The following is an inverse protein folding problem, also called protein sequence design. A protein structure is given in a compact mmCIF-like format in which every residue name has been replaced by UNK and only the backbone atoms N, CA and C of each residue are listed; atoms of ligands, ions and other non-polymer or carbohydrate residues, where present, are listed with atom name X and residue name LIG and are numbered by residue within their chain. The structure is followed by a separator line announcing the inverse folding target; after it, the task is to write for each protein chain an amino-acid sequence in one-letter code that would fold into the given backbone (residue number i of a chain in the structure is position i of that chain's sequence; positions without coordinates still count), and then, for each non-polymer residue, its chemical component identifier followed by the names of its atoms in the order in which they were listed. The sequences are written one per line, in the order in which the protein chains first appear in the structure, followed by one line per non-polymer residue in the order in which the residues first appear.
data_IF_528211200334
#
_entry.id   IF_528211200334
#
_cell.length_a   1.000
_cell.length_b   1.000
_cell.length_c   1.000
_cell.angle_alpha   90.00
_cell.angle_beta   90.00
_cell.angle_gamma   90.00
#
_symmetry.space_group_name_H-M   'P 1'
#
loop_
_entity.id
_entity.type
_entity.pdbx_description
1 polymer ?
#
# COMPACT_ATOMS: atom_id res chain seq x y z
N UNK A 1 22.44 -58.72 11.96
CA UNK A 1 22.32 -57.37 11.72
C UNK A 1 21.10 -56.88 11.25
N UNK A 2 19.94 -55.43 11.80
CA UNK A 2 19.29 -55.10 10.68
C UNK A 2 18.90 -53.98 11.03
N UNK A 3 18.84 -53.21 10.01
CA UNK A 3 19.31 -51.48 9.89
C UNK A 3 18.02 -51.06 10.93
N UNK A 4 18.94 -49.38 11.13
CA UNK A 4 18.18 -48.53 12.03
C UNK A 4 17.06 -47.81 10.33
N UNK A 5 16.07 -47.57 10.84
CA UNK A 5 15.53 -46.92 10.14
C UNK A 5 14.19 -46.62 10.83
N UNK A 6 14.12 -45.45 11.29
CA UNK A 6 13.26 -44.11 11.91
C UNK A 6 11.64 -45.17 12.90
N UNK A 7 12.29 -44.65 13.87
CA UNK A 7 10.65 -44.68 15.02
C UNK A 7 9.69 -43.89 14.38
N UNK A 8 8.38 -44.80 14.85
CA UNK A 8 7.40 -44.11 14.71
C UNK A 8 7.06 -43.28 16.15
N UNK A 9 6.19 -41.74 15.26
CA UNK A 9 6.56 -40.40 15.87
C UNK A 9 5.28 -41.60 17.62
N UNK A 10 5.73 -40.84 19.03
CA UNK A 10 5.42 -41.07 20.06
C UNK A 10 4.24 -40.69 20.26
N UNK A 11 3.36 -40.93 21.01
CA UNK A 11 2.44 -40.15 22.00
C UNK A 11 2.76 -39.22 22.62
N UNK A 12 3.32 -38.56 22.71
CA UNK A 12 3.79 -37.05 22.57
C UNK A 12 3.19 -36.18 22.07
N UNK A 13 3.01 -35.95 20.53
CA UNK A 13 2.70 -36.33 19.25
C UNK A 13 1.33 -35.85 19.08
N UNK A 14 0.60 -36.67 19.72
CA UNK A 14 -0.91 -36.84 19.99
C UNK A 14 -1.20 -35.40 21.17
N UNK A 15 -0.89 -35.09 21.98
CA UNK A 15 -1.11 -34.49 23.02
C UNK A 15 -1.05 -32.65 22.40
N UNK A 16 -0.31 -32.29 21.80
CA UNK A 16 -0.32 -31.39 21.01
C UNK A 16 -1.31 -30.49 20.01
N UNK A 17 -2.02 -31.72 19.68
CA UNK A 17 -2.98 -31.47 18.61
C UNK A 17 -4.21 -30.88 18.81
N UNK A 18 -4.36 -30.06 20.09
CA UNK A 18 -5.40 -30.15 20.99
C UNK A 18 -5.14 -28.48 22.10
N UNK A 19 -4.91 -27.58 21.77
CA UNK A 19 -4.86 -26.34 22.42
C UNK A 19 -6.01 -25.33 21.66
N UNK A 20 -6.96 -25.52 21.39
CA UNK A 20 -8.06 -24.71 21.48
C UNK A 20 -8.31 -24.04 22.63
N UNK A 21 -8.83 -22.57 22.56
CA UNK A 21 -8.73 -21.62 23.05
C UNK A 21 -7.28 -21.19 23.83
N UNK A 22 -6.49 -20.34 23.07
CA UNK A 22 -5.80 -18.95 23.48
C UNK A 22 -7.03 -17.88 23.25
N UNK A 23 -7.36 -17.59 24.23
CA UNK A 23 -8.49 -16.22 24.30
C UNK A 23 -7.97 -15.31 23.16
N UNK A 24 -8.61 -15.40 21.66
CA UNK A 24 -7.96 -14.57 20.81
C UNK A 24 -9.66 -13.95 21.28
N UNK A 25 -9.53 -12.60 22.01
CA UNK A 25 -10.42 -11.50 21.61
C UNK A 25 -10.24 -10.84 20.85
N UNK A 26 -11.12 -11.15 19.64
CA UNK A 26 -11.16 -10.54 18.00
C UNK A 26 -11.65 -9.12 18.31
N UNK A 27 -10.00 -8.52 18.47
CA UNK A 27 -10.12 -7.38 18.26
C UNK A 27 -10.83 -6.95 16.76
N UNK A 28 -12.15 -6.68 16.66
CA UNK A 28 -12.71 -6.16 15.71
C UNK A 28 -12.20 -5.64 14.84
N UNK A 29 -11.32 -6.25 13.44
CA UNK A 29 -10.56 -4.92 12.82
C UNK A 29 -11.87 -4.22 12.57
N UNK A 30 -10.63 -2.87 13.10
CA UNK A 30 -11.67 -1.38 12.80
C UNK A 30 -12.52 -1.72 11.43
N UNK A 31 -13.66 -1.38 11.43
CA UNK A 31 -14.93 -1.10 10.31
C UNK A 31 -13.78 -0.85 8.74
N UNK A 32 -14.48 -2.02 8.05
CA UNK A 32 -13.72 -1.87 6.91
C UNK A 32 -13.70 -1.22 6.23
N UNK A 33 -12.52 -0.60 5.80
CA UNK A 33 -12.18 0.55 5.12
C UNK A 33 -13.46 0.52 3.76
N UNK A 34 -14.08 1.54 3.64
CA UNK A 34 -15.44 2.04 2.69
C UNK A 34 -14.47 1.24 1.10
N UNK A 35 -14.80 0.49 0.66
CA UNK A 35 -14.48 -0.07 -0.55
C UNK A 35 -14.72 0.92 -1.43
N UNK A 36 -14.40 2.13 -1.58
CA UNK A 36 -14.56 3.00 -2.67
C UNK A 36 -14.12 2.21 -4.09
N UNK A 37 -15.41 2.65 -5.01
CA UNK A 37 -14.89 2.49 -6.42
C UNK A 37 -13.61 2.69 -6.45
N UNK A 38 -12.48 1.96 -7.49
CA UNK A 38 -11.26 2.25 -7.64
C UNK A 38 -11.79 3.65 -9.22
N UNK A 39 -11.16 4.90 -9.00
CA UNK A 39 -11.05 5.59 -9.54
C UNK A 39 -10.19 5.63 -10.50
N UNK A 40 -9.72 5.27 -12.03
CA UNK A 40 -9.26 5.09 -13.04
C UNK A 40 -8.93 6.97 -13.30
N UNK A 41 -7.64 7.32 -13.20
CA UNK A 41 -7.48 8.32 -14.17
C UNK A 41 -6.32 8.21 -15.36
N UNK A 42 -6.42 9.08 -16.20
CA UNK A 42 -5.78 8.48 -17.07
C UNK A 42 -5.19 9.98 -17.54
N UNK A 43 -3.75 10.23 -17.71
CA UNK A 43 -2.63 11.51 -18.05
C UNK A 43 -2.28 11.24 -19.18
N UNK A 44 -1.45 12.16 -19.48
CA UNK A 44 -1.16 12.85 -20.74
C UNK A 44 0.55 12.79 -20.73
N UNK A 45 0.87 12.88 -21.84
CA UNK A 45 2.43 12.27 -21.62
C UNK A 45 3.15 14.27 -20.97
N UNK A 46 2.91 14.79 -20.75
CA UNK A 46 2.91 15.99 -20.14
C UNK A 46 3.38 15.81 -18.76
N UNK A 47 1.96 15.21 -18.26
CA UNK A 47 2.15 15.33 -16.93
C UNK A 47 2.73 13.41 -16.01
N UNK A 48 3.19 12.51 -16.94
CA UNK A 48 3.59 11.56 -16.69
C UNK A 48 5.45 12.07 -17.19
N UNK A 49 5.67 12.77 -17.96
CA UNK A 49 6.90 13.23 -17.54
C UNK A 49 7.10 14.39 -16.74
N UNK A 50 6.45 14.66 -15.80
CA UNK A 50 6.63 15.44 -14.50
C UNK A 50 6.75 14.37 -13.37
N UNK A 51 5.77 13.41 -13.50
CA UNK A 51 6.07 12.42 -12.36
C UNK A 51 7.15 11.74 -12.61
N UNK A 52 7.85 11.47 -13.56
CA UNK A 52 9.13 10.79 -13.89
C UNK A 52 10.08 11.41 -13.32
N UNK A 53 10.38 13.04 -13.52
CA UNK A 53 11.30 13.93 -13.21
C UNK A 53 10.98 13.76 -11.77
N UNK A 54 10.23 14.15 -10.71
CA UNK A 54 9.90 14.06 -9.38
C UNK A 54 10.72 12.68 -8.84
N UNK A 55 10.45 11.58 -9.45
CA UNK A 55 10.79 10.23 -9.13
C UNK A 55 12.24 10.38 -9.36
N UNK A 56 13.38 11.19 -10.50
CA UNK A 56 14.44 11.09 -10.77
C UNK A 56 15.13 11.92 -9.62
N UNK A 57 14.20 12.98 -9.41
CA UNK A 57 15.15 13.63 -8.54
C UNK A 57 15.25 12.97 -7.16
N UNK A 58 14.08 12.60 -6.67
CA UNK A 58 13.82 11.36 -5.33
C UNK A 58 15.21 10.92 -4.95
N UNK A 59 14.73 9.95 -6.22
CA UNK A 59 16.53 8.86 -6.55
C UNK A 59 17.82 9.04 -6.45
N UNK A 60 18.00 11.02 -6.96
CA UNK A 60 19.13 11.22 -6.84
C UNK A 60 19.22 12.07 -5.41
N UNK A 61 18.55 12.23 -4.96
CA UNK A 61 18.77 13.11 -3.36
C UNK A 61 18.52 11.24 -1.95
N UNK A 62 18.38 10.20 -3.00
CA UNK A 62 18.47 8.67 -2.26
C UNK A 62 17.23 7.71 -1.86
N UNK A 63 16.26 8.79 -2.37
CA UNK A 63 14.78 7.71 -2.32
C UNK A 63 14.80 7.03 -3.38
N UNK A 64 14.62 6.23 -3.30
CA UNK A 64 14.91 5.23 -4.53
C UNK A 64 13.18 4.27 -4.24
N UNK A 65 13.40 4.31 -3.14
CA UNK A 65 11.44 3.26 -2.64
C UNK A 65 10.14 4.35 -3.51
N UNK A 66 10.44 5.31 -4.19
CA UNK A 66 9.51 6.50 -4.26
C UNK A 66 8.51 5.58 -5.84
N UNK A 67 7.08 5.66 -5.52
CA UNK A 67 6.51 5.22 -6.64
C UNK A 67 5.66 5.84 -7.20
N UNK A 68 5.27 5.98 -9.18
CA UNK A 68 4.60 6.86 -9.25
C UNK A 68 3.22 7.36 -8.31
N UNK A 69 2.46 6.53 -7.84
CA UNK A 69 1.82 6.93 -6.66
C UNK A 69 2.00 7.84 -5.57
N UNK A 70 3.16 7.78 -5.32
CA UNK A 70 3.33 8.65 -4.10
C UNK A 70 3.57 10.13 -4.38
N UNK A 71 4.01 9.98 -6.18
CA UNK A 71 4.14 11.53 -6.08
C UNK A 71 3.19 11.88 -6.47
N UNK A 72 1.65 10.80 -6.97
CA UNK A 72 0.15 11.63 -6.85
C UNK A 72 -0.21 12.07 -5.60
N UNK A 73 -0.01 11.08 -4.41
CA UNK A 73 -0.39 11.44 -2.72
C UNK A 73 0.27 13.05 -2.82
N UNK A 74 1.52 13.00 -3.12
CA UNK A 74 1.96 14.53 -2.61
C UNK A 74 1.95 15.33 -3.46
N UNK A 75 1.20 15.15 -4.30
CA UNK A 75 0.38 16.00 -4.82
C UNK A 75 -1.20 16.62 -4.46
N UNK A 76 -1.98 15.75 -3.92
CA UNK A 76 -3.17 15.67 -3.82
C UNK A 76 -3.14 16.21 -1.87
N UNK A 77 -1.66 16.24 -0.62
CA UNK A 77 -1.25 16.94 0.09
C UNK A 77 -0.99 17.90 0.23
N UNK A 78 -0.50 18.42 -1.37
CA UNK A 78 -0.05 19.65 -1.05
C UNK A 78 -1.04 20.74 -2.01
N UNK A 79 -2.26 19.93 -2.46
CA UNK A 79 -3.74 20.45 -2.74
C UNK A 79 -4.30 20.81 -1.66
N UNK A 80 -4.22 20.16 -0.72
CA UNK A 80 -4.67 20.34 0.87
C UNK A 80 -4.53 21.50 1.82
N UNK A 81 -3.35 22.17 1.58
CA UNK A 81 -2.52 23.10 2.04
C UNK A 81 -2.39 24.58 1.69
N UNK A 82 -2.76 24.25 0.19
CA UNK A 82 -3.22 25.69 -1.02
C UNK A 82 -4.65 26.16 -0.63
N UNK A 83 -4.82 27.72 -0.71
CA UNK A 83 -5.88 28.00 -0.51
C UNK A 83 -6.98 27.54 -1.75
N UNK A 84 -8.23 28.42 -1.43
CA UNK A 84 -9.40 27.34 -2.18
C UNK A 84 -9.68 27.89 -3.38
N UNK A 85 -9.04 29.12 -3.95
CA UNK A 85 -9.13 29.48 -4.83
C UNK A 85 -8.03 29.36 -6.09
N UNK A 86 -6.83 29.40 -5.10
CA UNK A 86 -5.49 28.80 -6.04
C UNK A 86 -6.09 26.94 -6.24
N UNK A 87 -6.57 25.92 -5.57
CA UNK A 87 -6.83 24.92 -6.12
C UNK A 87 -8.17 25.02 -7.05
N UNK A 88 -8.87 26.13 -7.36
CA UNK A 88 -10.25 26.38 -8.03
C UNK A 88 -9.58 26.79 -9.67
N UNK A 89 -8.51 27.51 -9.36
CA UNK A 89 -6.92 27.77 -10.38
C UNK A 89 -6.95 26.80 -11.38
N UNK A 90 -6.09 25.71 -10.45
CA UNK A 90 -5.47 24.40 -11.36
C UNK A 90 -6.77 23.60 -11.61
N UNK A 91 -8.26 23.83 -11.04
CA UNK A 91 -9.12 23.02 -11.87
C UNK A 91 -9.45 23.08 -12.90
N UNK A 92 -9.25 24.90 -12.98
CA UNK A 92 -9.67 25.22 -14.80
C UNK A 92 -8.53 25.04 -15.42
N UNK A 93 -7.55 24.94 -15.17
CA UNK A 93 -6.54 25.00 -15.81
C UNK A 93 -6.22 23.57 -16.69
N UNK A 94 -6.90 22.44 -15.80
CA UNK A 94 -6.58 21.38 -15.91
C UNK A 94 -8.07 20.97 -17.03
N UNK A 95 -8.51 21.82 -17.28
CA UNK A 95 -10.02 21.34 -17.72
C UNK A 95 -9.75 21.22 -19.06
N UNK A 96 -9.05 22.26 -19.08
CA UNK A 96 -8.57 23.26 -20.91
C UNK A 96 -7.31 22.21 -21.27
N UNK A 97 -6.73 21.43 -20.80
CA UNK A 97 -5.91 20.13 -21.28
C UNK A 97 -6.81 19.08 -22.24
#
# INVERSE_FOLDING_TARGET
MRNRAATKPGEDAFISGGSANAGVVPVVASKGRAKSRPVTVSLTDNYLNQITTHLQQAAAEGEVSLTRTDVVKAGLLALAELPPEKVMNFLKQTKKD
#
